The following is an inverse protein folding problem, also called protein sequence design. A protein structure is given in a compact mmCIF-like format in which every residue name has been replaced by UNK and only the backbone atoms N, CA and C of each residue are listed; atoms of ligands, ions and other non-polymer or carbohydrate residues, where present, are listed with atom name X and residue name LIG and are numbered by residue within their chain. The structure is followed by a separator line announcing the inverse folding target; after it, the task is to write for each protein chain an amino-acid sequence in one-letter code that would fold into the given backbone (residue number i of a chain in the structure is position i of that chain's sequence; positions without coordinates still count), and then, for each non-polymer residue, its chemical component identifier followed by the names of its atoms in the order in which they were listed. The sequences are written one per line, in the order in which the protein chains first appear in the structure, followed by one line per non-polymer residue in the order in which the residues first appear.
data_IF_382315609891
#
_entry.id   IF_382315609891
#
_cell.length_a   1.000
_cell.length_b   1.000
_cell.length_c   1.000
_cell.angle_alpha   90.00
_cell.angle_beta   90.00
_cell.angle_gamma   90.00
#
_symmetry.space_group_name_H-M   'P 1'
#
loop_
_entity.id
_entity.type
_entity.pdbx_description
1 polymer ?
#
# COMPACT_ATOMS: atom_id res chain seq x y z
N UNK A 1 -8.49 40.23 0.93
CA UNK A 1 -8.29 39.63 2.05
C UNK A 1 -9.54 38.57 2.01
N UNK A 2 -9.37 37.58 1.94
CA UNK A 2 -10.71 36.13 1.48
C UNK A 2 -11.51 36.32 2.89
N UNK A 3 -12.56 36.55 3.04
CA UNK A 3 -13.27 36.12 4.36
C UNK A 3 -13.50 34.32 4.49
N UNK A 4 -13.45 34.41 6.21
CA UNK A 4 -13.59 32.76 6.56
C UNK A 4 -14.49 31.80 5.79
N UNK A 5 -15.87 32.42 5.87
CA UNK A 5 -17.50 32.00 4.91
C UNK A 5 -16.76 31.72 3.35
N UNK A 6 -15.85 32.77 2.91
CA UNK A 6 -15.33 32.49 1.62
C UNK A 6 -14.11 31.27 1.74
N UNK A 7 -13.69 31.24 2.14
CA UNK A 7 -12.65 30.00 2.25
C UNK A 7 -12.87 28.91 2.44
N UNK A 8 -14.05 28.77 3.51
CA UNK A 8 -14.84 27.35 4.29
C UNK A 8 -15.35 26.68 2.75
N UNK A 9 -16.35 27.51 1.73
CA UNK A 9 -17.02 27.14 1.00
C UNK A 9 -15.92 26.92 -0.02
N UNK A 10 -15.14 27.44 -0.51
CA UNK A 10 -14.04 27.10 -1.56
C UNK A 10 -13.54 25.47 -1.07
N UNK A 11 -13.40 25.57 0.29
CA UNK A 11 -12.46 24.24 0.62
C UNK A 11 -13.33 22.80 0.84
N UNK A 12 -14.57 23.37 0.80
CA UNK A 12 -15.57 22.23 0.66
C UNK A 12 -15.79 21.57 -0.58
N UNK A 13 -15.76 22.59 -1.79
CA UNK A 13 -15.80 22.08 -2.61
C UNK A 13 -14.88 21.52 -3.48
N UNK A 14 -13.72 21.89 -3.20
CA UNK A 14 -12.22 21.38 -3.65
C UNK A 14 -12.41 19.90 -2.80
N UNK A 15 -12.40 19.94 -1.57
CA UNK A 15 -12.82 18.26 -0.95
C UNK A 15 -13.38 17.79 -1.63
N UNK A 16 -14.61 18.48 -2.08
CA UNK A 16 -15.59 17.37 -2.62
C UNK A 16 -14.97 16.94 -3.98
N UNK A 17 -14.70 17.40 -5.06
CA UNK A 17 -13.71 17.41 -5.97
C UNK A 17 -12.36 16.14 -5.89
N UNK A 18 -11.76 16.60 -4.89
CA UNK A 18 -10.76 15.31 -4.74
C UNK A 18 -11.28 14.12 -3.72
N UNK A 19 -12.27 14.59 -3.60
CA UNK A 19 -12.91 12.99 -2.77
C UNK A 19 -13.40 12.31 -4.11
N UNK A 20 -13.84 13.13 -4.97
CA UNK A 20 -14.75 11.95 -6.33
C UNK A 20 -13.34 11.41 -7.34
N UNK A 21 -12.64 12.47 -7.51
CA UNK A 21 -11.15 11.99 -8.26
C UNK A 21 -10.05 11.05 -7.65
N UNK A 22 -10.16 10.76 -6.10
CA UNK A 22 -9.35 9.47 -5.52
C UNK A 22 -10.14 8.50 -5.66
N UNK A 23 -11.60 8.64 -5.39
CA UNK A 23 -12.09 7.43 -5.74
C UNK A 23 -11.93 6.67 -6.69
N UNK A 24 -12.39 7.56 -7.75
CA UNK A 24 -11.80 7.06 -9.07
C UNK A 24 -10.60 6.40 -9.63
N UNK A 25 -9.51 6.80 -9.10
CA UNK A 25 -8.61 6.66 -9.45
C UNK A 25 -8.75 4.74 -8.53
N UNK A 26 -8.79 4.82 -7.01
CA UNK A 26 -8.71 3.90 -6.83
C UNK A 26 -9.42 2.80 -7.29
N UNK A 27 -10.93 2.69 -7.92
CA UNK A 27 -11.46 1.93 -8.60
C UNK A 27 -11.01 1.48 -9.93
N UNK A 28 -10.19 2.28 -10.55
CA UNK A 28 -9.33 1.93 -11.68
C UNK A 28 -8.15 1.12 -11.37
N UNK A 29 -7.05 1.22 -10.05
CA UNK A 29 -6.32 0.66 -9.91
C UNK A 29 -6.74 -1.10 -8.96
N UNK A 30 -7.95 -1.21 -8.61
CA UNK A 30 -8.70 -2.10 -7.92
C UNK A 30 -8.63 -3.33 -9.25
N UNK A 31 -9.54 -2.32 -10.73
CA UNK A 31 -9.63 -3.08 -11.32
C UNK A 31 -8.80 -3.63 -12.60
N UNK A 32 -7.12 -3.21 -12.16
CA UNK A 32 -6.57 -3.79 -13.28
C UNK A 32 -4.98 -4.63 -12.48
N UNK A 33 -5.65 -5.01 -11.43
CA UNK A 33 -4.82 -5.51 -10.25
C UNK A 33 -5.44 -7.13 -10.79
N UNK A 34 -4.42 -8.48 -10.62
CA UNK A 34 -4.74 -9.78 -10.79
C UNK A 34 -5.00 -10.04 -9.72
N UNK A 35 -5.97 -11.31 -9.21
CA UNK A 35 -6.19 -11.60 -8.00
C UNK A 35 -7.37 -12.58 -8.07
N UNK A 36 -7.79 -13.49 -7.06
CA UNK A 36 -7.81 -14.65 -6.52
C UNK A 36 -7.32 -15.48 -5.97
N UNK A 37 -7.97 -16.88 -5.84
CA UNK A 37 -6.97 -17.99 -5.44
C UNK A 37 -6.08 -18.71 -6.16
N UNK A 38 -6.03 -18.41 -7.70
CA UNK A 38 -4.50 -18.64 -8.22
C UNK A 38 -3.38 -17.89 -8.31
N UNK A 39 -3.44 -16.87 -7.32
CA UNK A 39 -2.58 -15.86 -6.88
C UNK A 39 -2.48 -15.68 -5.79
N UNK A 40 -0.79 -15.20 -6.02
CA UNK A 40 -0.19 -14.87 -4.73
C UNK A 40 0.63 -13.42 -4.62
N UNK A 41 0.36 -12.72 -3.30
CA UNK A 41 1.01 -11.73 -3.24
C UNK A 41 2.55 -11.39 -3.12
N UNK A 42 3.63 -11.37 -3.69
CA UNK A 42 5.07 -10.50 -3.65
C UNK A 42 5.05 -9.45 -3.45
N UNK A 43 6.71 -9.28 -2.54
CA UNK A 43 7.31 -8.39 -1.73
C UNK A 43 8.16 -8.11 -2.59
N UNK A 44 8.67 -6.74 -2.85
CA UNK A 44 9.54 -6.03 -3.96
C UNK A 44 10.65 -5.79 -2.73
N UNK A 45 11.36 -6.10 -2.00
CA UNK A 45 12.45 -5.69 -0.77
C UNK A 45 12.84 -4.34 -1.10
N UNK A 46 13.32 -4.18 -2.26
CA UNK A 46 14.08 -2.64 -2.45
C UNK A 46 13.36 -1.92 -2.54
N UNK A 47 11.51 -1.87 -2.65
CA UNK A 47 10.63 -0.88 -2.24
C UNK A 47 9.98 -0.65 -0.88
N UNK A 48 10.21 -1.70 -0.33
CA UNK A 48 9.60 -1.95 1.12
C UNK A 48 10.27 -1.06 1.87
N UNK A 49 9.62 -0.07 2.56
CA UNK A 49 10.21 0.47 3.79
C UNK A 49 9.45 0.25 4.75
N UNK A 50 8.89 -0.72 5.12
CA UNK A 50 8.37 -1.56 6.68
C UNK A 50 7.63 -0.45 7.53
N UNK A 51 6.46 0.06 6.55
CA UNK A 51 5.75 0.86 7.08
C UNK A 51 4.36 -0.06 7.51
N UNK A 52 4.28 -0.60 8.00
CA UNK A 52 3.42 -1.80 7.81
C UNK A 52 2.01 -1.56 7.81
N UNK A 53 1.70 -1.16 6.88
CA UNK A 53 0.38 -0.84 6.37
C UNK A 53 -0.61 -2.36 5.78
N UNK A 54 0.48 -3.12 5.29
CA UNK A 54 0.32 -4.12 4.95
C UNK A 54 -0.18 -5.49 5.55
N UNK A 55 0.29 -5.21 6.90
CA UNK A 55 -0.09 -6.35 7.66
C UNK A 55 -1.94 -5.85 8.41
N UNK A 56 -2.29 -4.37 8.54
CA UNK A 56 -3.14 -3.90 9.08
C UNK A 56 -4.59 -4.62 8.02
N UNK A 57 -4.12 -5.04 7.34
CA UNK A 57 -5.28 -4.67 6.23
C UNK A 57 -5.43 -6.79 5.51
N UNK A 58 -4.52 -7.34 6.25
CA UNK A 58 -4.16 -8.59 6.19
C UNK A 58 -5.52 -9.85 6.79
N UNK A 59 -6.67 -9.90 6.69
CA UNK A 59 -7.49 -10.51 7.21
C UNK A 59 -7.24 -12.20 7.32
N UNK A 60 -5.96 -12.83 6.77
CA UNK A 60 -5.90 -13.96 6.79
C UNK A 60 -4.26 -14.23 7.39
N UNK A 61 -3.50 -13.50 7.92
CA UNK A 61 -2.15 -13.35 9.04
C UNK A 61 -1.16 -13.87 8.16
N UNK A 62 -1.34 -14.01 6.69
CA UNK A 62 -0.56 -13.92 5.55
C UNK A 62 0.44 -13.07 5.63
N UNK A 63 1.60 -12.33 6.09
CA UNK A 63 2.28 -11.67 6.24
C UNK A 63 2.74 -11.15 7.22
N UNK A 64 4.31 -11.33 7.23
CA UNK A 64 5.27 -10.85 8.51
C UNK A 64 6.27 -10.21 8.08
N UNK A 65 6.83 -9.41 9.38
CA UNK A 65 7.60 -8.24 9.16
C UNK A 65 8.91 -8.98 9.82
N UNK A 66 9.79 -8.80 9.52
CA UNK A 66 11.52 -9.14 9.29
C UNK A 66 12.29 -8.07 9.91
N UNK A 67 13.62 -7.81 10.23
CA UNK A 67 14.29 -6.88 10.07
C UNK A 67 15.55 -7.30 9.46
N UNK A 68 15.50 -6.54 8.33
CA UNK A 68 16.72 -6.67 7.35
C UNK A 68 17.61 -5.74 7.21
N UNK A 69 19.27 -5.90 7.32
CA UNK A 69 20.19 -5.02 7.55
C UNK A 69 20.21 -3.91 5.80
N UNK A 70 20.72 -2.92 6.52
CA UNK A 70 20.19 -1.76 5.27
C UNK A 70 21.37 -1.72 5.09
N UNK A 71 21.98 -1.45 3.07
CA UNK A 71 23.10 -1.26 2.75
C UNK A 71 22.86 -0.17 2.47
N UNK A 72 23.24 0.76 3.00
CA UNK A 72 23.99 2.29 2.26
C UNK A 72 25.18 3.59 2.75
N UNK A 73 25.20 3.41 1.40
CA UNK A 73 26.53 4.00 1.53
C UNK A 73 27.22 5.00 1.82
N UNK A 74 26.04 6.05 2.16
CA UNK A 74 26.23 7.03 2.69
C UNK A 74 26.02 7.59 4.58
N UNK A 75 24.88 5.98 5.35
CA UNK A 75 24.33 6.09 6.77
C UNK A 75 24.85 4.94 6.73
N UNK A 76 24.81 4.65 8.20
CA UNK A 76 25.26 3.64 9.09
C UNK A 76 23.78 3.35 9.89
N UNK A 77 22.77 3.08 8.90
CA UNK A 77 21.52 2.43 9.48
C UNK A 77 21.56 0.84 9.75
N UNK A 78 21.07 0.32 10.74
CA UNK A 78 21.69 -0.94 11.30
C UNK A 78 20.88 -2.05 10.60
N UNK A 79 19.53 -1.68 10.70
CA UNK A 79 18.86 -2.18 9.95
C UNK A 79 17.08 -1.73 9.76
N UNK A 80 16.36 -2.51 8.58
CA UNK A 80 14.87 -1.78 8.50
C UNK A 80 14.07 -2.90 7.76
N UNK A 81 12.83 -2.74 8.86
CA UNK A 81 11.80 -3.73 8.55
C UNK A 81 11.22 -3.94 6.62
N UNK A 82 11.15 -5.31 6.43
CA UNK A 82 10.67 -5.78 5.26
C UNK A 82 9.26 -6.46 5.65
N UNK A 83 8.53 -6.82 4.64
CA UNK A 83 7.45 -7.61 4.71
C UNK A 83 7.67 -9.08 3.79
N UNK A 84 7.30 -9.79 4.64
CA UNK A 84 7.13 -11.27 3.35
C UNK A 84 5.70 -11.85 3.48
N UNK A 85 5.29 -12.87 2.42
CA UNK A 85 4.23 -13.42 2.33
C UNK A 85 4.55 -14.57 2.57
N UNK A 86 3.18 -15.17 3.30
CA UNK A 86 2.91 -16.80 3.68
C UNK A 86 2.50 -17.01 2.60
N UNK A 87 2.66 -18.02 1.48
CA UNK A 87 1.61 -18.26 0.28
C UNK A 87 1.04 -19.09 0.77
N UNK A 88 0.85 -20.10 1.54
CA UNK A 88 0.05 -20.59 1.92
C UNK A 88 -0.95 -20.20 2.51
N UNK A 89 -0.98 -19.31 3.43
CA UNK A 89 -2.27 -18.30 4.28
C UNK A 89 -2.50 -17.30 3.47
N UNK A 90 -2.01 -16.99 2.50
CA UNK A 90 -2.48 -15.58 1.23
C UNK A 90 -4.12 -16.52 0.56
N UNK A 91 -4.74 -15.38 0.29
CA UNK A 91 -6.10 -15.85 -0.51
C UNK A 91 -5.88 -14.93 -1.98
N UNK A 92 -4.81 -14.17 -1.89
CA UNK A 92 -5.11 -13.50 -3.38
C UNK A 92 -6.23 -12.58 -3.33
N UNK A 93 -6.52 -11.76 -2.29
CA UNK A 93 -7.97 -11.11 -1.98
C UNK A 93 -6.77 -9.20 -2.65
N UNK A 94 -5.62 -8.87 -2.84
CA UNK A 94 -5.02 -7.79 -3.42
C UNK A 94 -4.97 -6.59 -2.28
N UNK A 95 -5.72 -6.66 -1.31
CA UNK A 95 -5.88 -5.34 -0.15
C UNK A 95 -4.53 -5.23 0.18
N UNK A 96 -3.25 -5.78 0.40
CA UNK A 96 -2.03 -5.77 0.86
C UNK A 96 -1.21 -4.56 -0.60
N UNK A 97 -2.13 -4.91 -2.34
CA UNK A 97 -1.04 -4.40 -2.97
C UNK A 97 -1.68 -2.80 -3.00
N UNK A 98 -3.38 -2.77 -2.87
CA UNK A 98 -3.95 -1.63 -2.78
C UNK A 98 -3.52 -0.68 -1.40
N UNK A 99 -2.85 -1.03 0.03
CA UNK A 99 -2.64 -0.12 0.85
C UNK A 99 -1.35 -0.24 0.62
N UNK A 100 -0.46 -0.57 -0.10
CA UNK A 100 1.31 0.03 0.05
C UNK A 100 1.52 1.17 -0.53
N UNK A 101 1.85 1.78 0.05
CA UNK A 101 2.42 3.73 -0.25
C UNK A 101 3.67 3.33 -1.35
N UNK A 102 4.41 2.67 -1.77
CA UNK A 102 5.66 2.86 -2.48
C UNK A 102 5.47 1.41 -3.13
N UNK A 103 3.83 0.81 -3.20
CA UNK A 103 4.11 -0.43 -5.13
C UNK A 103 4.64 -1.31 -4.70
N UNK A 104 5.51 -1.43 -3.48
CA UNK A 104 6.35 -2.69 -3.18
C UNK A 104 5.53 -4.17 -3.49
N UNK A 105 4.48 -4.19 -3.29
CA UNK A 105 3.78 -5.21 -2.97
C UNK A 105 2.82 -5.67 -4.26
N UNK A 106 3.05 -7.04 -5.25
CA UNK A 106 2.85 -7.05 -6.65
C UNK A 106 1.95 -8.53 -6.06
N UNK A 107 0.84 -8.53 -7.25
CA UNK A 107 0.61 -10.33 -7.45
C UNK A 107 1.02 -10.74 -8.17
N UNK A 108 1.22 -12.18 -8.64
CA UNK A 108 2.08 -13.18 -8.91
C UNK A 108 1.10 -14.59 -9.28
N UNK A 109 1.28 -15.11 -9.64
CA UNK A 109 0.73 -16.70 -10.09
C UNK A 109 1.68 -17.67 -9.29
N UNK A 110 0.77 -18.26 -8.90
CA UNK A 110 0.94 -19.63 -7.79
C UNK A 110 1.49 -20.35 -8.10
#
# INVERSE_FOLDING_TARGET
MTSRDELAKRREAEAERIAILLARQKGVRRASIKGGDGTVAWVSENLCIGCDQCTIVCDDDAIELYLKDMVSPLLEVPSNRKARIIRDACTGCRLCVLSCPTDAITMIDK
#
